data_IF_848055853108
#
_entry.id   IF_848055853108
#
_cell.length_a   1.000
_cell.length_b   1.000
_cell.length_c   1.000
_cell.angle_alpha   90.00
_cell.angle_beta   90.00
_cell.angle_gamma   90.00
#
_symmetry.space_group_name_H-M   'P 1'
#
loop_
_entity.id
_entity.type
_entity.pdbx_description
1 polymer ?
#
# COMPACT_ATOMS: atom_id res chain seq x y z
N UNK A 1 0.62 0.39 -2.10
CA UNK A 1 0.90 -0.46 -0.45
C UNK A 1 2.40 -1.25 -0.44
N UNK A 2 2.89 -0.57 0.16
CA UNK A 2 4.54 -1.41 0.64
C UNK A 2 4.39 -2.95 1.24
N UNK A 3 4.98 -3.62 0.62
CA UNK A 3 5.50 -4.83 0.61
C UNK A 3 5.35 -5.37 2.47
N UNK A 4 6.27 -4.74 3.08
CA UNK A 4 6.50 -4.85 4.52
C UNK A 4 5.17 -5.05 5.46
N UNK A 5 4.15 -4.23 5.16
CA UNK A 5 2.74 -4.56 5.63
C UNK A 5 2.61 -5.84 5.57
N UNK A 6 2.53 -6.52 4.43
CA UNK A 6 1.81 -7.76 4.10
C UNK A 6 2.59 -8.87 4.97
N UNK A 7 3.91 -8.76 5.68
CA UNK A 7 4.38 -9.19 6.65
C UNK A 7 4.70 -8.93 8.60
N UNK A 8 3.79 -8.15 8.48
CA UNK A 8 3.46 -7.18 9.80
C UNK A 8 2.63 -8.37 10.25
N UNK A 9 2.88 -8.80 11.71
CA UNK A 9 2.48 -9.68 12.97
C UNK A 9 1.71 -8.99 13.89
N UNK A 10 0.83 -7.78 13.38
CA UNK A 10 -0.36 -7.06 14.35
C UNK A 10 -1.31 -7.80 14.39
N UNK A 11 -1.27 -8.85 14.63
CA UNK A 11 -2.22 -9.67 14.86
C UNK A 11 -2.16 -11.51 14.58
N UNK A 12 -2.87 -12.17 15.03
CA UNK A 12 -3.20 -13.32 15.32
C UNK A 12 -3.16 -14.13 13.96
N UNK A 13 -1.90 -15.17 13.88
CA UNK A 13 -1.74 -16.05 12.05
C UNK A 13 -2.92 -16.42 11.79
N UNK A 14 -4.20 -16.92 12.24
CA UNK A 14 -5.08 -16.77 11.34
C UNK A 14 -5.89 -15.29 10.77
N UNK A 15 -5.56 -14.48 11.92
CA UNK A 15 -6.76 -13.15 11.38
C UNK A 15 -5.63 -12.50 9.67
N UNK A 16 -4.01 -12.91 10.05
CA UNK A 16 -3.02 -12.29 9.44
C UNK A 16 -3.91 -13.26 7.52
N UNK A 17 -3.78 -14.51 7.81
CA UNK A 17 -3.99 -15.03 6.64
C UNK A 17 -5.26 -15.06 5.97
N UNK A 18 -6.64 -14.44 7.01
CA UNK A 18 -8.15 -13.88 6.32
C UNK A 18 -7.47 -12.62 5.21
N UNK A 19 -6.69 -11.81 6.10
CA UNK A 19 -6.64 -10.48 5.40
C UNK A 19 -6.04 -11.04 4.10
N UNK A 20 -4.70 -11.38 4.04
CA UNK A 20 -3.94 -11.69 2.94
C UNK A 20 -5.37 -12.39 1.85
N UNK A 21 -5.91 -13.40 2.52
CA UNK A 21 -6.83 -14.07 1.22
C UNK A 21 -7.81 -13.37 0.62
N UNK A 22 -8.13 -12.01 1.90
CA UNK A 22 -9.51 -10.84 1.46
C UNK A 22 -8.60 -9.99 0.06
N UNK A 23 -7.73 -9.79 0.65
CA UNK A 23 -6.70 -8.88 -0.85
C UNK A 23 -6.43 -9.39 -1.83
N UNK A 24 -6.04 -10.68 -1.88
CA UNK A 24 -5.91 -11.53 -2.77
C UNK A 24 -7.48 -11.70 -3.83
N UNK A 25 -8.63 -11.57 -3.15
CA UNK A 25 -9.93 -11.57 -3.87
C UNK A 25 -9.97 -9.92 -4.20
N UNK A 26 -9.47 -8.93 -3.83
CA UNK A 26 -9.53 -8.09 -4.57
C UNK A 26 -9.21 -7.71 -5.51
N UNK A 27 -7.79 -8.18 -6.10
CA UNK A 27 -6.96 -7.89 -6.94
C UNK A 27 -7.73 -8.36 -8.39
N UNK A 28 -7.95 -7.61 -9.11
CA UNK A 28 -8.73 -7.85 -10.28
C UNK A 28 -10.15 -6.88 -10.30
N UNK A 29 -10.83 -7.00 -9.54
CA UNK A 29 -11.94 -5.71 -9.29
C UNK A 29 -11.62 -4.58 -10.09
N UNK A 30 -12.79 -4.22 -10.95
CA UNK A 30 -12.91 -2.95 -11.62
C UNK A 30 -13.10 -1.56 -10.49
N UNK A 31 -13.03 -1.72 -9.28
CA UNK A 31 -13.57 -0.92 -8.42
C UNK A 31 -12.46 -0.65 -7.35
N UNK A 32 -11.85 -1.45 -7.45
CA UNK A 32 -10.57 -1.46 -6.73
C UNK A 32 -8.71 -1.46 -7.50
N UNK A 33 -8.17 -0.40 -7.68
CA UNK A 33 -6.77 -0.89 -7.97
C UNK A 33 -5.52 -1.10 -6.86
N UNK A 34 -5.09 -2.52 -6.44
CA UNK A 34 -4.66 -3.13 -5.88
C UNK A 34 -2.65 -2.77 -6.29
N UNK A 35 -2.37 -1.77 -5.97
CA UNK A 35 -0.44 -1.99 -6.08
C UNK A 35 0.03 -2.19 -4.74
N UNK A 36 1.07 -2.99 -5.29
CA UNK A 36 2.14 -3.62 -3.96
C UNK A 36 3.52 -3.25 -4.59
N UNK A 37 4.21 -2.05 -3.98
CA UNK A 37 5.66 -2.07 -4.04
C UNK A 37 6.21 -3.41 -3.54
N UNK A 38 7.31 -3.96 -3.66
CA UNK A 38 7.76 -5.16 -3.81
C UNK A 38 8.75 -5.26 -2.69
N UNK A 39 9.41 -5.87 -1.44
CA UNK A 39 10.89 -5.70 -1.07
C UNK A 39 11.88 -5.26 -2.02
N UNK A 40 11.89 -6.23 -3.22
CA UNK A 40 12.93 -6.33 -4.09
C UNK A 40 12.75 -5.18 -5.29
N UNK A 41 11.85 -4.68 -5.19
CA UNK A 41 12.21 -3.18 -6.38
C UNK A 41 12.77 -1.80 -5.59
N UNK A 42 13.23 -1.65 -7.26
CA UNK A 42 14.51 -0.39 -7.23
C UNK A 42 13.62 0.31 -6.79
N UNK A 43 13.86 1.21 -5.61
CA UNK A 43 12.88 2.39 -4.93
C UNK A 43 13.83 3.29 -5.51
N UNK A 44 13.15 4.22 -5.84
CA UNK A 44 13.26 6.02 -6.38
C UNK A 44 12.65 6.75 -4.95
N UNK A 45 12.29 6.57 -4.12
CA UNK A 45 11.66 7.44 -2.94
C UNK A 45 11.60 5.85 -1.58
N UNK A 46 12.00 6.22 -0.70
CA UNK A 46 11.25 5.50 0.70
C UNK A 46 9.89 5.41 1.00
N UNK A 47 9.22 4.30 1.06
CA UNK A 47 7.99 4.34 1.41
C UNK A 47 7.60 4.42 2.95
N UNK A 48 7.20 5.53 3.21
CA UNK A 48 7.86 6.37 4.04
C UNK A 48 6.72 6.43 5.02
N UNK A 49 5.98 7.75 5.69
CA UNK A 49 4.57 7.57 6.21
C UNK A 49 2.97 7.48 5.24
N UNK A 50 2.20 6.71 5.49
CA UNK A 50 1.42 6.61 4.95
C UNK A 50 0.19 8.02 4.47
N UNK A 51 0.13 7.96 3.62
CA UNK A 51 -1.00 9.13 3.02
C UNK A 51 -1.91 8.87 1.88
N UNK A 52 -3.77 9.27 2.28
CA UNK A 52 -4.77 8.99 1.59
C UNK A 52 -4.41 10.11 0.69
N UNK A 53 -4.57 10.33 -0.59
CA UNK A 53 -5.63 11.40 -1.31
C UNK A 53 -6.82 11.53 -1.84
N UNK A 54 -7.53 12.12 -1.76
CA UNK A 54 -8.72 12.46 -1.53
C UNK A 54 -9.18 13.20 -2.82
N UNK A 55 -9.70 12.32 -3.80
CA UNK A 55 -10.73 13.37 -5.05
C UNK A 55 -9.60 14.26 -5.86
N UNK A 56 -7.91 14.51 -5.29
CA UNK A 56 -7.14 15.56 -6.11
C UNK A 56 -7.19 16.99 -5.13
N UNK A 57 -7.55 16.73 -4.06
CA UNK A 57 -8.04 17.72 -3.25
C UNK A 57 -7.60 18.04 -1.96
N UNK A 58 -7.16 16.98 -1.59
CA UNK A 58 -6.90 16.82 0.24
C UNK A 58 -5.83 15.73 0.03
N UNK A 59 -5.12 16.31 1.03
CA UNK A 59 -3.72 14.54 1.48
C UNK A 59 -4.08 14.99 2.77
N UNK A 60 -4.38 13.41 3.29
CA UNK A 60 -4.55 13.36 4.81
C UNK A 60 -3.60 12.44 5.03
N UNK A 61 -2.87 12.61 6.34
CA UNK A 61 -1.67 11.64 6.62
C UNK A 61 -1.60 11.92 8.31
N UNK A 62 -1.02 10.50 8.56
CA UNK A 62 -0.85 9.94 9.87
C UNK A 62 0.41 10.29 10.38
N UNK A 63 0.53 10.40 12.08
CA UNK A 63 1.89 10.14 12.67
C UNK A 63 1.17 10.01 14.05
N UNK A 64 2.17 9.54 14.36
CA UNK A 64 1.27 8.97 16.20
C UNK A 64 0.81 9.97 16.74
N UNK A 65 1.08 11.19 16.96
CA UNK A 65 0.72 12.16 17.76
C UNK A 65 -0.52 12.93 17.37
N UNK A 66 -0.70 13.35 15.78
CA UNK A 66 -1.32 13.75 15.12
C UNK A 66 -1.63 13.77 13.47
N UNK A 67 -2.73 13.81 13.06
CA UNK A 67 -3.18 13.67 11.61
C UNK A 67 -3.34 15.08 11.19
N UNK A 68 -2.64 14.93 9.91
CA UNK A 68 -2.18 16.49 8.65
C UNK A 68 -3.03 16.28 7.77
N UNK A 69 -3.80 17.85 7.94
CA UNK A 69 -5.01 17.21 6.46
C UNK A 69 -4.62 18.52 5.40
N UNK A 70 -4.09 18.70 4.34
CA UNK A 70 -2.79 19.26 3.54
C UNK A 70 -4.20 19.25 1.94
N UNK A 71 -4.41 20.60 2.10
CA UNK A 71 -5.39 21.24 0.95
C UNK A 71 -4.84 22.16 -0.35
N UNK A 72 -3.71 22.36 0.33
CA UNK A 72 -2.93 23.69 -0.82
C UNK A 72 -2.09 23.16 -2.08
N UNK A 73 -2.70 23.96 -3.18
CA UNK A 73 -2.20 22.87 -4.06
C UNK A 73 -0.71 22.45 -4.17
N UNK A 74 0.21 23.21 -4.06
CA UNK A 74 1.48 23.06 -3.93
C UNK A 74 1.73 21.60 -3.61
N UNK A 75 1.57 21.66 -2.35
CA UNK A 75 1.64 20.51 -1.48
C UNK A 75 0.60 18.96 -2.08
N UNK A 76 -0.74 18.98 -2.31
CA UNK A 76 -0.94 18.44 -3.55
C UNK A 76 0.11 17.76 -4.31
N UNK A 77 0.11 18.61 -4.95
CA UNK A 77 1.01 18.28 -6.30
C UNK A 77 1.84 17.44 -5.82
N UNK A 78 2.76 18.02 -4.49
CA UNK A 78 4.15 17.11 -4.17
C UNK A 78 3.87 15.84 -3.77
N UNK A 79 2.88 15.59 -3.47
CA UNK A 79 2.29 14.04 -2.84
C UNK A 79 1.75 13.39 -4.19
N UNK A 80 0.96 14.38 -4.89
CA UNK A 80 0.99 13.10 -6.41
C UNK A 80 1.88 12.82 -6.90
N UNK A 81 3.29 13.47 -7.33
CA UNK A 81 4.60 13.35 -7.45
C UNK A 81 4.98 12.12 -6.81
N UNK A 82 4.90 11.98 -5.23
CA UNK A 82 5.27 10.81 -4.38
C UNK A 82 4.69 9.74 -4.48
N UNK A 83 3.11 10.13 -5.05
CA UNK A 83 2.46 8.89 -5.15
C UNK A 83 2.61 8.13 -6.88
N UNK A 84 2.99 8.93 -7.71
CA UNK A 84 3.29 8.44 -9.01
C UNK A 84 4.49 7.67 -9.19
N UNK A 85 5.92 8.23 -8.20
CA UNK A 85 6.95 7.58 -7.93
C UNK A 85 7.20 6.23 -7.39
N UNK A 86 5.96 6.42 -6.14
CA UNK A 86 5.89 5.00 -5.66
C UNK A 86 5.43 4.11 -6.56
N UNK A 87 4.25 5.01 -7.28
CA UNK A 87 3.30 3.94 -8.60
C UNK A 87 4.64 2.94 -9.20
N UNK A 88 5.67 3.16 -10.12
CA UNK A 88 6.61 3.35 -10.92
C UNK A 88 7.38 1.96 -10.61
N UNK A 89 7.28 2.18 -8.93
CA UNK A 89 7.90 0.40 -8.53
C UNK A 89 7.01 -0.26 -7.79
N UNK A 90 5.85 0.19 -8.27
CA UNK A 90 4.69 -1.19 -8.08
C UNK A 90 3.91 -2.17 -9.09
N UNK A 91 4.15 -3.23 -8.64
CA UNK A 91 3.19 -4.26 -9.14
C UNK A 91 1.62 -4.44 -9.10
N UNK A 92 1.20 -5.05 -10.24
CA UNK A 92 -0.14 -4.92 -9.99
C UNK A 92 -0.65 -6.10 -10.23
N UNK A 93 -2.14 -6.66 -10.57
CA UNK A 93 -3.22 -7.69 -10.53
C UNK A 93 -2.15 -9.04 -10.77
N UNK A 94 -1.91 -9.95 -11.61
CA UNK A 94 -1.47 -10.92 -11.39
C UNK A 94 -0.13 -11.16 -10.77
N UNK A 95 0.97 -10.04 -10.84
CA UNK A 95 2.23 -10.20 -10.21
C UNK A 95 1.63 -9.26 -8.55
N UNK A 96 0.58 -8.55 -8.64
CA UNK A 96 0.40 -8.59 -6.78
C UNK A 96 -0.24 -9.50 -6.52
N UNK A 97 -0.69 -10.46 -6.99
CA UNK A 97 -1.70 -11.61 -6.71
C UNK A 97 -0.01 -12.41 -6.15
N UNK A 98 0.65 -12.75 -6.78
CA UNK A 98 2.05 -13.35 -6.71
C UNK A 98 2.54 -13.10 -5.23
N UNK A 99 2.86 -11.58 -5.24
CA UNK A 99 3.34 -11.47 -3.71
C UNK A 99 2.83 -11.43 -2.43
N UNK A 100 1.36 -11.48 -2.81
CA UNK A 100 0.21 -11.44 -1.74
C UNK A 100 0.58 -12.92 -1.55
N UNK A 101 0.10 -13.73 -2.33
CA UNK A 101 0.46 -15.37 -2.06
C UNK A 101 1.57 -15.79 -1.57
N UNK A 102 2.67 -15.27 -1.65
CA UNK A 102 4.30 -15.98 -1.31
C UNK A 102 4.18 -15.24 0.31
N UNK A 103 3.37 -14.07 0.37
CA UNK A 103 3.62 -13.66 1.83
C UNK A 103 2.33 -14.56 2.45
N UNK A 104 1.26 -15.25 2.50
CA UNK A 104 0.31 -15.57 2.90
C UNK A 104 0.97 -17.60 3.16
N UNK A 105 1.46 -17.80 2.06
CA UNK A 105 2.27 -19.02 2.20
C UNK A 105 3.50 -19.42 3.40
N UNK A 106 4.02 -18.17 3.77
CA UNK A 106 4.90 -18.37 5.07
C UNK A 106 4.38 -17.75 6.57
N UNK A 107 2.92 -17.96 6.44
CA UNK A 107 2.54 -17.44 7.44
C UNK A 107 1.82 -19.02 7.72
N UNK A 108 2.34 -19.59 9.25
CA UNK A 108 1.94 -21.01 9.99
C UNK A 108 0.44 -20.57 10.56
N UNK A 109 -0.79 -20.91 10.99
CA UNK A 109 -1.59 -20.96 11.70
C UNK A 109 -1.21 -22.39 12.86
#
# INVERSE_FOLDING_TARGET
MWEGALWARLCPPDVLVAQLDRLLGLVGMDTVHLGIVPLTSPLRLPPANSFCMLDGRLVVLEDWHAELWLDDAETIALYQRVWDTLAESAVYGPDAQQVIARVRRSVKV
#
